data_IF_262168018903
#
_entry.id   IF_262168018903
#
_cell.length_a   1.000
_cell.length_b   1.000
_cell.length_c   1.000
_cell.angle_alpha   90.00
_cell.angle_beta   90.00
_cell.angle_gamma   90.00
#
_symmetry.space_group_name_H-M   'P 1'
#
loop_
_entity.id
_entity.type
_entity.pdbx_description
1 polymer ?
#
# COMPACT_ATOMS: atom_id res chain seq x y z
N UNK A 1 25.09 5.69 -21.79
CA UNK A 1 25.41 5.83 -20.54
C UNK A 1 24.59 7.02 -20.03
N UNK A 2 23.53 6.18 -18.88
CA UNK A 2 22.66 6.80 -17.86
C UNK A 2 23.23 6.34 -16.47
N UNK A 3 23.40 7.42 -15.35
CA UNK A 3 24.15 6.48 -13.95
C UNK A 3 23.03 6.78 -13.03
N UNK A 4 23.00 5.55 -12.32
CA UNK A 4 21.65 5.73 -11.42
C UNK A 4 22.32 6.25 -10.41
N UNK A 5 21.22 7.17 -9.21
CA UNK A 5 21.44 8.05 -8.41
C UNK A 5 21.09 6.99 -7.17
N UNK A 6 22.08 6.71 -6.00
CA UNK A 6 21.91 5.80 -4.98
C UNK A 6 21.32 6.94 -4.25
N UNK A 7 20.35 6.74 -3.61
CA UNK A 7 19.92 7.71 -1.78
C UNK A 7 20.00 6.26 -0.68
N UNK A 8 21.04 6.49 0.00
CA UNK A 8 21.03 5.88 1.02
C UNK A 8 20.87 7.21 2.18
N UNK A 9 19.79 6.83 2.88
CA UNK A 9 18.89 7.79 4.07
C UNK A 9 19.20 6.55 5.46
N UNK A 10 19.98 6.80 5.80
CA UNK A 10 20.32 6.62 7.55
C UNK A 10 19.13 7.41 8.14
N UNK A 11 18.93 6.25 8.98
CA UNK A 11 18.09 7.14 10.35
C UNK A 11 17.73 5.91 11.14
N UNK A 12 18.30 5.58 12.35
CA UNK A 12 18.58 4.83 13.50
C UNK A 12 17.09 4.50 13.94
N UNK A 13 16.77 3.83 14.26
CA UNK A 13 15.01 3.16 15.03
C UNK A 13 15.79 2.44 15.71
N UNK A 14 15.39 2.55 17.69
CA UNK A 14 15.47 1.20 18.11
C UNK A 14 14.74 -0.11 18.15
N UNK A 15 15.23 -1.22 18.56
CA UNK A 15 14.79 -2.47 18.13
C UNK A 15 13.56 -2.49 19.31
N UNK A 16 12.02 -2.30 18.41
CA UNK A 16 10.60 -2.72 19.45
C UNK A 16 10.91 -4.52 19.32
N UNK A 17 11.32 -5.04 20.22
CA UNK A 17 11.28 -6.92 20.53
C UNK A 17 10.34 -7.14 20.34
N UNK A 18 9.58 -7.87 18.82
CA UNK A 18 9.01 -8.24 18.66
C UNK A 18 9.78 -9.80 18.50
N UNK A 19 9.51 -11.43 19.09
CA UNK A 19 10.07 -12.47 19.13
C UNK A 19 9.77 -12.86 17.72
N UNK A 20 10.91 -13.09 16.42
CA UNK A 20 10.68 -13.56 15.28
C UNK A 20 10.79 -14.89 15.33
N UNK A 21 10.39 -16.04 15.38
CA UNK A 21 10.75 -17.36 15.64
C UNK A 21 11.06 -17.37 13.96
N UNK A 22 12.07 -17.48 13.47
CA UNK A 22 12.38 -18.05 12.59
C UNK A 22 13.21 -19.59 12.17
N UNK A 23 12.14 -20.21 11.60
CA UNK A 23 12.18 -22.04 11.66
C UNK A 23 12.99 -22.06 10.58
N UNK A 24 14.43 -22.32 11.03
CA UNK A 24 15.63 -22.71 9.16
C UNK A 24 15.01 -23.92 9.23
N UNK A 25 14.42 -24.54 7.93
CA UNK A 25 14.11 -25.75 7.29
C UNK A 25 14.88 -25.82 6.54
N UNK A 26 15.77 -27.01 7.07
CA UNK A 26 16.99 -28.11 5.94
C UNK A 26 18.09 -26.93 5.32
N UNK A 27 19.03 -28.47 5.40
CA UNK A 27 20.58 -28.17 4.95
C UNK A 27 20.85 -27.40 3.06
N UNK A 28 22.10 -26.53 3.13
CA UNK A 28 22.46 -25.99 2.80
C UNK A 28 22.66 -26.43 1.28
N UNK A 29 21.64 -26.14 0.21
CA UNK A 29 22.09 -26.46 -1.63
C UNK A 29 22.48 -25.04 -1.99
N UNK A 30 23.54 -25.22 -2.40
CA UNK A 30 24.40 -23.74 -3.31
C UNK A 30 23.33 -22.99 -4.11
N UNK A 31 22.57 -22.23 -3.68
CA UNK A 31 21.77 -21.66 -4.26
C UNK A 31 22.06 -20.48 -5.03
N UNK A 32 22.18 -20.29 -6.65
CA UNK A 32 23.06 -19.50 -7.28
C UNK A 32 22.94 -18.13 -6.75
N UNK A 33 23.68 -16.87 -7.02
CA UNK A 33 24.02 -15.75 -7.06
C UNK A 33 22.65 -14.57 -7.01
N UNK A 34 21.90 -15.16 -8.10
CA UNK A 34 20.56 -14.59 -8.28
C UNK A 34 19.32 -14.63 -7.77
N UNK A 35 19.34 -15.84 -6.53
CA UNK A 35 18.26 -16.32 -6.02
C UNK A 35 17.70 -15.05 -5.20
N UNK A 36 16.94 -14.27 -5.29
CA UNK A 36 16.13 -13.18 -3.98
C UNK A 36 15.85 -14.09 -3.07
N UNK A 37 16.64 -14.12 -1.83
CA UNK A 37 15.96 -14.68 -1.19
C UNK A 37 14.73 -13.41 -0.58
N UNK A 38 13.22 -14.21 -0.63
CA UNK A 38 12.06 -13.71 -0.58
C UNK A 38 12.52 -13.75 1.46
N UNK A 39 12.07 -12.77 2.16
CA UNK A 39 12.31 -12.66 3.13
C UNK A 39 10.73 -12.52 3.31
N UNK A 40 10.15 -13.60 3.85
CA UNK A 40 8.40 -13.72 4.35
C UNK A 40 8.76 -13.38 5.67
N UNK A 41 8.15 -12.26 5.90
CA UNK A 41 7.70 -11.30 6.99
C UNK A 41 6.42 -11.55 7.64
N UNK A 42 6.32 -12.83 8.17
CA UNK A 42 4.90 -13.09 8.98
C UNK A 42 4.31 -12.37 9.84
N UNK A 43 4.10 -10.90 9.68
CA UNK A 43 3.80 -10.08 10.28
C UNK A 43 2.19 -9.97 9.90
N UNK A 44 1.33 -10.21 10.62
CA UNK A 44 -0.39 -10.19 10.48
C UNK A 44 -0.82 -8.67 9.65
N UNK A 45 -1.11 -8.97 8.01
CA UNK A 45 -1.11 -7.57 7.49
C UNK A 45 -2.26 -6.63 8.08
N UNK A 46 -2.79 -6.91 8.63
CA UNK A 46 -4.21 -5.83 9.12
C UNK A 46 -3.33 -5.16 10.47
N UNK A 47 -2.21 -5.88 11.02
CA UNK A 47 -1.78 -5.32 12.46
C UNK A 47 -0.19 -4.30 11.78
N UNK A 48 -0.12 -3.71 10.71
CA UNK A 48 0.62 -2.98 10.26
C UNK A 48 0.13 -1.74 10.80
N UNK A 49 0.62 -0.60 11.14
CA UNK A 49 0.62 1.30 10.90
C UNK A 49 0.17 1.30 9.80
N UNK A 50 -1.12 1.76 9.19
CA UNK A 50 -1.76 2.46 7.78
C UNK A 50 -1.81 4.05 7.79
N UNK A 51 -1.29 4.74 6.73
CA UNK A 51 -0.96 5.51 7.07
C UNK A 51 -2.07 6.33 5.80
N UNK A 52 -2.79 7.33 5.41
CA UNK A 52 -3.17 7.48 4.24
C UNK A 52 -3.30 9.38 3.85
N UNK A 53 -3.22 9.89 3.32
CA UNK A 53 -3.22 11.62 2.59
C UNK A 53 -4.86 11.52 2.42
N UNK A 54 -5.59 11.99 3.37
CA UNK A 54 -7.00 12.53 3.43
C UNK A 54 -6.93 14.46 3.07
N UNK A 55 -8.48 14.29 2.39
CA UNK A 55 -9.01 15.72 2.62
C UNK A 55 -10.45 15.65 3.09
N UNK A 56 -10.42 16.58 3.66
CA UNK A 56 -12.19 16.94 3.93
C UNK A 56 -13.08 18.01 3.38
N UNK A 57 -12.25 18.97 2.60
CA UNK A 57 -13.37 19.81 1.64
C UNK A 57 -11.58 20.36 0.44
N UNK A 58 -12.23 21.06 -0.82
CA UNK A 58 -11.67 21.26 -1.35
C UNK A 58 -10.75 21.87 -1.72
N UNK A 59 -9.59 22.52 -2.32
CA UNK A 59 -8.66 23.59 -2.36
C UNK A 59 -7.28 23.41 -2.71
N UNK A 60 -6.38 24.07 -2.58
CA UNK A 60 -5.12 23.94 -2.82
C UNK A 60 -4.59 23.08 -1.95
N UNK A 61 -3.63 21.76 -2.26
CA UNK A 61 -3.39 20.90 -1.91
C UNK A 61 -2.62 20.84 -0.56
N UNK A 62 -1.67 22.38 -0.82
CA UNK A 62 -1.16 21.97 1.02
C UNK A 62 -1.86 22.63 1.89
N UNK A 63 -3.11 23.40 1.54
CA UNK A 63 -3.77 23.68 2.74
C UNK A 63 -4.97 22.39 3.42
N UNK A 64 -5.59 21.56 2.12
CA UNK A 64 -6.08 21.01 2.83
C UNK A 64 -5.71 19.48 3.35
N UNK A 65 -4.54 18.89 2.61
CA UNK A 65 -3.86 17.62 3.12
C UNK A 65 -3.69 17.15 4.03
N UNK A 66 -3.99 16.55 4.48
CA UNK A 66 -3.50 15.68 6.17
C UNK A 66 -3.15 14.02 5.83
N UNK A 67 -2.00 13.49 6.41
CA UNK A 67 -1.66 12.36 6.58
C UNK A 67 -2.42 11.65 8.21
N UNK A 68 -3.18 11.19 7.77
CA UNK A 68 -4.14 10.59 9.07
C UNK A 68 -3.63 8.56 9.18
N UNK A 69 -3.48 8.65 10.22
CA UNK A 69 -3.52 7.07 10.63
C UNK A 69 -4.86 6.60 10.46
N UNK A 70 -4.91 5.24 9.55
CA UNK A 70 -6.01 4.39 9.23
C UNK A 70 -5.77 2.89 9.51
N UNK A 71 -5.88 2.10 10.30
CA UNK A 71 -5.45 0.90 10.42
C UNK A 71 -7.01 0.27 9.96
N UNK A 72 -6.33 -0.71 9.39
CA UNK A 72 -6.96 -1.67 9.29
C UNK A 72 -7.52 -3.01 9.73
N UNK A 73 -8.85 -2.73 10.78
CA UNK A 73 -9.23 -3.79 11.61
C UNK A 73 -10.06 -5.29 10.89
N UNK A 74 -10.90 -4.99 9.31
CA UNK A 74 -11.45 -5.78 9.11
C UNK A 74 -11.36 -5.53 7.43
N UNK A 75 -11.09 -6.06 6.62
CA UNK A 75 -10.82 -5.95 5.21
C UNK A 75 -12.15 -6.65 4.15
N UNK A 76 -13.14 -7.30 5.06
CA UNK A 76 -14.18 -8.11 4.87
C UNK A 76 -13.96 -9.43 3.61
N UNK A 77 -14.48 -10.70 3.45
CA UNK A 77 -14.74 -11.63 2.97
C UNK A 77 -14.77 -11.90 1.34
N UNK A 78 -15.03 -10.37 1.06
CA UNK A 78 -15.16 -10.35 -0.52
C UNK A 78 -13.37 -9.42 -1.05
N UNK A 79 -13.08 -9.27 -0.08
CA UNK A 79 -12.13 -7.89 -1.01
C UNK A 79 -10.62 -8.07 -0.79
N UNK A 80 -10.07 -7.86 -1.64
CA UNK A 80 -8.26 -7.99 -1.49
C UNK A 80 -7.76 -7.02 -0.45
N UNK A 81 -6.65 -7.73 0.46
CA UNK A 81 -6.28 -6.30 1.50
C UNK A 81 -4.61 -6.28 0.44
N UNK A 82 -4.63 -5.21 0.12
CA UNK A 82 -3.13 -4.47 -0.82
C UNK A 82 -1.97 -3.53 0.20
N UNK A 83 -1.09 -4.30 0.10
CA UNK A 83 0.29 -2.77 0.40
C UNK A 83 0.91 -2.59 -0.85
N UNK A 84 -0.05 -0.91 -0.63
CA UNK A 84 0.26 -0.24 -1.65
C UNK A 84 2.26 -0.13 -1.79
N UNK A 85 2.83 -0.10 -2.95
CA UNK A 85 4.14 -0.30 -3.17
C UNK A 85 4.52 1.33 -3.61
N UNK A 86 3.77 1.86 -4.21
CA UNK A 86 4.18 3.28 -5.12
C UNK A 86 2.89 3.67 -5.44
N UNK A 87 3.05 4.97 -5.42
CA UNK A 87 1.64 5.80 -5.94
C UNK A 87 2.21 7.11 -6.88
N UNK A 88 1.70 7.19 -8.01
CA UNK A 88 2.42 8.73 -8.74
C UNK A 88 1.49 9.50 -8.22
N UNK A 89 1.74 11.07 -8.19
CA UNK A 89 1.51 12.17 -8.42
C UNK A 89 1.03 13.12 -9.64
N UNK A 90 -0.36 12.71 -10.21
CA UNK A 90 -0.99 13.36 -11.51
C UNK A 90 -1.33 14.59 -11.30
N UNK A 91 -1.66 15.50 -12.32
CA UNK A 91 -2.18 16.73 -12.40
C UNK A 91 -3.77 16.43 -12.56
N UNK A 92 -4.49 14.96 -12.96
CA UNK A 92 -5.88 14.82 -12.49
C UNK A 92 -6.30 14.58 -10.85
N UNK A 93 -4.70 14.13 -9.50
CA UNK A 93 -4.92 13.93 -8.74
C UNK A 93 -4.91 15.24 -7.77
N UNK A 94 -3.92 16.27 -8.26
CA UNK A 94 -4.39 17.84 -8.24
C UNK A 94 -5.52 18.62 -7.97
N UNK A 95 -6.10 18.55 -9.39
CA UNK A 95 -7.17 18.75 -9.84
C UNK A 95 -8.66 18.06 -9.51
N UNK A 96 -8.62 17.19 -8.53
CA UNK A 96 -9.44 16.57 -7.59
C UNK A 96 -9.33 16.67 -6.15
N UNK A 97 -8.27 17.21 -5.51
CA UNK A 97 -8.32 18.07 -4.84
C UNK A 97 -8.67 19.25 -4.44
N UNK A 98 -8.53 20.23 -5.60
CA UNK A 98 -9.00 21.55 -5.89
C UNK A 98 -9.78 21.65 -6.18
N UNK A 99 -10.96 20.16 -6.03
CA UNK A 99 -12.09 20.66 -6.74
C UNK A 99 -12.70 20.74 -8.15
N UNK A 100 -12.12 20.92 -9.21
CA UNK A 100 -11.76 21.41 -10.53
C UNK A 100 -11.99 19.66 -11.43
N UNK A 101 -11.41 18.84 -10.85
CA UNK A 101 -11.76 17.57 -11.53
C UNK A 101 -13.08 17.14 -12.21
N UNK A 102 -13.57 16.83 -13.03
CA UNK A 102 -14.67 16.50 -13.27
C UNK A 102 -15.63 15.68 -12.37
N UNK A 103 -15.01 14.44 -12.47
CA UNK A 103 -15.53 13.45 -11.01
C UNK A 103 -14.69 13.76 -9.84
N UNK A 104 -15.59 13.06 -8.94
CA UNK A 104 -14.88 13.91 -7.40
C UNK A 104 -15.42 12.86 -6.52
N UNK A 105 -14.50 12.59 -5.40
CA UNK A 105 -14.48 11.74 -4.61
C UNK A 105 -15.79 11.63 -3.54
N UNK A 106 -16.27 10.69 -3.18
CA UNK A 106 -17.46 10.79 -1.95
C UNK A 106 -16.86 11.17 -0.72
N UNK A 107 -17.06 11.95 0.14
CA UNK A 107 -16.83 12.57 0.92
C UNK A 107 -16.98 11.57 2.30
N UNK A 108 -16.24 10.42 3.29
CA UNK A 108 -16.59 10.69 3.87
C UNK A 108 -16.61 11.09 5.59
N UNK A 109 -17.20 11.33 5.93
CA UNK A 109 -18.19 12.45 6.90
C UNK A 109 -17.12 12.45 8.11
N UNK A 110 -16.65 11.12 8.27
CA UNK A 110 -15.40 10.46 9.54
C UNK A 110 -14.02 10.66 9.56
N UNK A 111 -13.77 10.65 7.86
CA UNK A 111 -12.87 10.47 7.29
C UNK A 111 -11.97 11.42 5.97
N UNK A 112 -12.86 11.53 5.66
CA UNK A 112 -12.94 12.59 4.17
C UNK A 112 -12.31 11.60 2.95
N UNK A 113 -12.36 11.82 1.92
CA UNK A 113 -11.24 11.20 1.18
C UNK A 113 -10.13 11.07 0.79
N UNK A 114 -9.84 10.13 0.07
CA UNK A 114 -7.97 9.70 0.15
C UNK A 114 -7.55 9.98 -1.29
N UNK A 115 -6.61 10.70 -1.17
CA UNK A 115 -6.41 11.11 -2.09
C UNK A 115 -5.28 10.53 -3.01
N UNK A 116 -5.29 10.50 -4.15
CA UNK A 116 -4.38 9.39 -5.59
C UNK A 116 -5.32 8.28 -6.11
N UNK A 117 -5.11 8.54 -7.50
CA UNK A 117 -6.39 7.78 -8.23
C UNK A 117 -5.39 6.43 -9.44
N UNK A 118 -3.96 5.90 -8.61
CA UNK A 118 -3.22 5.17 -9.35
C UNK A 118 -2.26 4.57 -8.20
N UNK A 119 -1.95 3.41 -7.88
CA UNK A 119 -0.86 2.75 -7.69
C UNK A 119 -0.46 1.52 -8.34
N UNK A 120 0.69 0.96 -7.68
CA UNK A 120 0.97 -0.67 -7.62
C UNK A 120 1.09 -1.75 -6.41
N UNK A 121 0.57 -1.90 -6.25
CA UNK A 121 0.16 -2.38 -4.91
C UNK A 121 0.52 -4.41 -4.94
N UNK A 122 1.11 -4.70 -4.17
CA UNK A 122 0.65 -6.45 -3.42
C UNK A 122 -0.07 -6.48 -2.50
N UNK A 123 -0.77 -7.46 -3.39
CA UNK A 123 -1.87 -8.59 -2.66
C UNK A 123 -1.04 -9.12 -1.39
N UNK A 124 -1.89 -8.63 -0.16
CA UNK A 124 -1.06 -9.21 0.73
C UNK A 124 -2.32 -10.18 1.48
N UNK A 125 -3.39 -10.10 1.39
CA UNK A 125 -4.24 -10.85 1.80
C UNK A 125 -5.50 -10.78 0.76
N UNK A 126 -6.27 -12.57 0.41
CA UNK A 126 -7.52 -12.18 -0.11
C UNK A 126 -8.78 -13.10 0.28
N UNK A 127 -9.76 -11.84 0.60
CA UNK A 127 -11.17 -12.70 1.19
C UNK A 127 -11.36 -13.91 0.89
N UNK A 128 -11.85 -14.77 1.52
CA UNK A 128 -12.47 -15.98 1.23
C UNK A 128 -14.03 -16.36 0.40
N UNK A 129 -14.82 -14.76 0.08
CA UNK A 129 -15.76 -14.94 -0.99
C UNK A 129 -15.18 -14.02 -2.31
N UNK A 130 -13.71 -14.00 -2.66
CA UNK A 130 -13.62 -13.48 -3.69
C UNK A 130 -13.77 -14.39 -5.12
N UNK A 131 -14.53 -14.21 -5.84
CA UNK A 131 -15.31 -15.05 -6.81
C UNK A 131 -14.53 -15.57 -7.98
N UNK A 132 -13.16 -15.05 -8.06
CA UNK A 132 -11.92 -14.86 -8.57
C UNK A 132 -10.40 -15.40 -8.18
N UNK A 133 -10.79 -15.55 -6.92
CA UNK A 133 -9.40 -15.69 -5.90
C UNK A 133 -9.07 -16.47 -6.54
N UNK A 134 -9.08 -17.90 -7.44
CA UNK A 134 -7.99 -18.42 -8.81
C UNK A 134 -7.32 -17.42 -9.14
N UNK A 135 -7.38 -16.24 -9.27
CA UNK A 135 -6.88 -15.30 -10.39
C UNK A 135 -5.89 -14.49 -9.51
N UNK A 136 -6.41 -14.23 -8.31
CA UNK A 136 -5.77 -13.36 -7.21
C UNK A 136 -4.96 -14.22 -6.00
N UNK A 137 -3.36 -14.02 -6.24
CA UNK A 137 -2.75 -14.65 -5.30
C UNK A 137 -1.76 -13.77 -4.00
N UNK A 138 -1.89 -13.93 -2.95
CA UNK A 138 -0.83 -13.45 -2.48
C UNK A 138 0.51 -13.29 -2.64
N UNK A 139 1.31 -12.03 -3.14
CA UNK A 139 2.22 -11.70 -3.69
C UNK A 139 2.62 -10.98 -5.18
N UNK A 140 0.85 -11.33 -5.54
CA UNK A 140 1.09 -10.74 -6.70
C UNK A 140 0.98 -9.33 -6.97
N UNK A 141 1.39 -8.63 -8.01
CA UNK A 141 1.74 -7.46 -8.31
C UNK A 141 0.03 -6.88 -8.85
N UNK A 142 -0.60 -6.14 -8.81
CA UNK A 142 -2.12 -5.15 -9.07
C UNK A 142 -1.46 -3.88 -9.27
N UNK A 143 -2.61 -3.34 -10.41
CA UNK A 143 -2.81 -2.35 -10.43
C UNK A 143 -4.58 -1.99 -10.46
N UNK A 144 -5.21 -0.98 -9.99
CA UNK A 144 -6.73 -0.53 -9.66
C UNK A 144 -6.73 -0.04 -11.22
N UNK A 145 -7.69 -0.60 -11.94
CA UNK A 145 -8.49 -0.39 -13.10
C UNK A 145 -9.58 0.68 -12.79
N UNK A 146 -10.47 0.68 -11.38
CA UNK A 146 -11.48 1.53 -11.10
C UNK A 146 -10.80 2.27 -10.86
N UNK A 147 -10.81 3.68 -10.73
CA UNK A 147 -11.02 4.79 -10.27
C UNK A 147 -11.84 4.34 -8.74
N UNK A 148 -11.35 4.83 -7.23
CA UNK A 148 -11.97 4.60 -6.44
C UNK A 148 -12.83 5.76 -5.78
N UNK A 149 -13.84 5.93 -6.81
CA UNK A 149 -14.38 7.66 -6.11
C UNK A 149 -15.85 7.02 -6.35
#
# INVERSE_FOLDING_TARGET
>A
MLRYLRFTSAYGLRPVSHSVSVSAVGRPTLLPWWSTRRYQTTTDPTALPNKAAVFQDYGRPVDVLQVVDRPVTDFGPDKLLLKILAAPINPADINQIEGVYPVKPTFDPLHGAVAGNECVAEIVAVGNRVTCADRYRVGDWVIPLTRTF
#
